data_IF_757836648685
#
_entry.id   IF_757836648685
#
_cell.length_a   1.000
_cell.length_b   1.000
_cell.length_c   1.000
_cell.angle_alpha   90.00
_cell.angle_beta   90.00
_cell.angle_gamma   90.00
#
_symmetry.space_group_name_H-M   'P 1'
#
loop_
_entity.id
_entity.type
_entity.pdbx_description
1 polymer ?
#
# COMPACT_ATOMS: atom_id res chain seq x y z
N UNK A 1 -35.35 -53.81 15.23
CA UNK A 1 -35.12 -52.63 16.14
C UNK A 1 -33.55 -51.52 16.25
N UNK A 2 -32.66 -53.14 16.37
CA UNK A 2 -31.20 -52.50 16.18
C UNK A 2 -30.43 -51.91 15.49
N UNK A 3 -31.15 -52.04 13.81
CA UNK A 3 -30.47 -51.51 12.14
C UNK A 3 -31.18 -50.40 12.03
N UNK A 4 -32.27 -49.97 12.72
CA UNK A 4 -32.80 -48.64 12.47
C UNK A 4 -31.75 -47.49 13.30
N UNK A 5 -31.21 -48.16 14.33
CA UNK A 5 -30.25 -47.03 15.18
C UNK A 5 -29.02 -47.28 14.58
N UNK A 6 -28.62 -48.09 13.96
CA UNK A 6 -27.41 -47.57 13.07
C UNK A 6 -26.91 -46.98 12.36
N UNK A 7 -28.45 -47.34 11.58
CA UNK A 7 -28.83 -46.16 10.26
C UNK A 7 -28.81 -44.80 10.61
N UNK A 8 -29.40 -44.78 12.05
CA UNK A 8 -29.72 -43.06 12.06
C UNK A 8 -28.59 -42.18 13.06
N UNK A 9 -27.41 -43.27 13.71
CA UNK A 9 -26.56 -42.88 14.37
C UNK A 9 -25.42 -42.77 12.78
N UNK A 10 -25.00 -43.53 11.79
CA UNK A 10 -24.42 -43.40 10.76
C UNK A 10 -24.50 -42.03 10.06
N UNK A 11 -25.99 -41.57 9.66
CA UNK A 11 -26.72 -40.22 9.27
C UNK A 11 -26.25 -39.17 9.56
N UNK A 12 -26.09 -39.23 11.39
CA UNK A 12 -25.94 -38.02 12.46
C UNK A 12 -24.12 -37.94 12.10
N UNK A 13 -23.54 -38.89 11.93
CA UNK A 13 -21.98 -38.52 12.05
C UNK A 13 -21.76 -38.17 10.30
N UNK A 14 -22.34 -38.46 9.62
CA UNK A 14 -22.14 -38.20 8.15
C UNK A 14 -22.37 -36.77 8.02
N UNK A 15 -23.72 -35.78 8.33
CA UNK A 15 -24.07 -34.91 8.42
C UNK A 15 -23.15 -34.24 9.30
N UNK A 16 -22.78 -34.06 10.61
CA UNK A 16 -21.69 -33.47 11.54
C UNK A 16 -20.54 -33.33 10.76
N UNK A 17 -20.08 -34.80 10.06
CA UNK A 17 -18.58 -34.27 9.21
C UNK A 17 -18.93 -33.39 7.84
N UNK A 18 -19.77 -33.48 7.12
CA UNK A 18 -19.92 -32.39 6.10
C UNK A 18 -20.23 -31.05 6.46
N UNK A 19 -20.30 -30.43 7.32
CA UNK A 19 -21.03 -29.01 8.22
C UNK A 19 -19.27 -28.65 8.15
N UNK A 20 -18.83 -29.46 9.26
CA UNK A 20 -17.37 -29.36 9.22
C UNK A 20 -16.39 -29.02 8.10
N UNK A 21 -16.35 -29.74 7.37
CA UNK A 21 -15.98 -29.77 6.02
C UNK A 21 -15.80 -28.04 4.92
N UNK A 22 -17.44 -28.25 5.02
CA UNK A 22 -18.10 -26.82 4.42
C UNK A 22 -17.74 -25.48 5.35
N UNK A 23 -17.59 -25.58 6.27
CA UNK A 23 -17.43 -24.26 7.03
C UNK A 23 -15.90 -24.23 7.19
N UNK A 24 -15.35 -25.49 6.99
CA UNK A 24 -13.05 -25.63 7.02
C UNK A 24 -13.06 -24.77 5.68
N UNK A 25 -13.55 -25.07 4.57
CA UNK A 25 -13.71 -24.84 3.03
C UNK A 25 -13.76 -23.09 3.06
N UNK A 26 -14.77 -22.55 4.12
CA UNK A 26 -15.08 -21.12 3.48
C UNK A 26 -14.25 -20.30 4.18
N UNK A 27 -13.38 -20.53 5.03
CA UNK A 27 -12.62 -19.84 5.88
C UNK A 27 -10.54 -19.43 4.87
N UNK A 28 -10.65 -20.35 3.96
CA UNK A 28 -9.77 -19.81 2.86
C UNK A 28 -9.95 -19.59 1.77
N UNK A 29 -11.16 -18.73 1.66
CA UNK A 29 -11.27 -18.17 0.05
C UNK A 29 -11.56 -16.47 0.39
N UNK A 30 -11.10 -16.20 1.66
CA UNK A 30 -11.15 -14.86 1.65
C UNK A 30 -9.79 -14.05 1.62
N UNK A 31 -8.86 -14.72 1.84
CA UNK A 31 -7.58 -14.17 2.28
C UNK A 31 -6.81 -13.72 0.78
N UNK A 32 -6.97 -14.45 -0.18
CA UNK A 32 -6.37 -14.83 -1.65
C UNK A 32 -6.41 -13.19 -2.62
N UNK A 33 -8.10 -13.01 -2.00
CA UNK A 33 -9.09 -12.14 -2.85
C UNK A 33 -8.25 -10.57 -1.85
N UNK A 34 -7.89 -10.70 -1.33
CA UNK A 34 -7.24 -8.99 -0.89
C UNK A 34 -6.07 -8.81 -1.44
N UNK A 35 -5.17 -9.50 -1.67
CA UNK A 35 -4.14 -9.26 -2.26
C UNK A 35 -3.81 -8.33 -3.66
N UNK A 36 -5.04 -8.53 -4.28
CA UNK A 36 -5.05 -8.19 -5.17
C UNK A 36 -5.55 -6.36 -5.48
N UNK A 37 -6.02 -5.87 -4.35
CA UNK A 37 -6.81 -4.35 -3.84
C UNK A 37 -5.96 -4.01 -2.90
N UNK A 38 -6.23 -2.84 -2.57
CA UNK A 38 -5.82 -1.66 -1.80
C UNK A 38 -6.38 -1.62 -0.85
N UNK A 39 -6.28 -1.80 0.47
CA UNK A 39 -7.01 -1.59 1.43
C UNK A 39 -7.60 -0.64 1.98
N UNK A 40 -8.46 -0.21 2.65
CA UNK A 40 -9.30 1.30 3.08
C UNK A 40 -8.61 2.35 3.38
N UNK A 41 -7.20 1.26 4.37
CA UNK A 41 -6.02 2.59 5.05
C UNK A 41 -4.93 2.52 3.86
N UNK A 42 -4.36 1.84 2.92
CA UNK A 42 -4.35 2.41 1.25
C UNK A 42 -4.57 2.98 1.02
N UNK A 43 -5.68 3.74 0.68
CA UNK A 43 -6.37 4.42 0.33
C UNK A 43 -6.73 6.08 1.24
N UNK A 44 -6.81 5.66 2.37
CA UNK A 44 -6.41 6.87 3.37
C UNK A 44 -4.98 7.69 3.63
N UNK A 45 -4.18 6.69 2.82
CA UNK A 45 -2.49 7.03 2.92
C UNK A 45 -2.66 7.89 1.67
N UNK A 46 -2.83 7.34 0.51
CA UNK A 46 -2.93 8.29 -0.73
C UNK A 46 -3.95 9.35 -0.62
N UNK A 47 -5.25 9.66 -0.17
CA UNK A 47 -5.72 10.76 0.16
C UNK A 47 -4.94 11.99 0.87
N UNK A 48 -4.34 11.72 1.96
CA UNK A 48 -3.33 11.92 3.16
C UNK A 48 -2.26 12.40 2.57
N UNK A 49 -1.43 12.47 1.25
CA UNK A 49 -0.33 12.63 0.85
C UNK A 49 -0.63 13.72 0.03
N UNK A 50 -2.08 13.98 -0.44
CA UNK A 50 -2.04 15.09 -1.52
C UNK A 50 -3.01 16.12 -0.51
N UNK A 51 -3.16 15.99 0.80
CA UNK A 51 -4.52 16.70 1.65
C UNK A 51 -4.00 18.06 1.77
N UNK A 52 -3.21 18.88 1.87
CA UNK A 52 -2.16 20.04 1.23
C UNK A 52 -1.60 20.29 0.51
N UNK A 53 -1.74 19.65 -0.77
CA UNK A 53 -0.83 19.72 -2.43
C UNK A 53 -1.57 21.23 -2.60
N UNK A 54 -2.57 21.77 -2.60
CA UNK A 54 -3.02 22.78 -2.66
C UNK A 54 -4.02 23.19 -4.35
N UNK A 55 -3.84 21.56 -4.88
CA UNK A 55 -4.10 21.21 -6.13
C UNK A 55 -5.82 21.08 -6.01
N UNK A 56 -6.62 21.48 -6.96
CA UNK A 56 -8.15 20.95 -7.06
C UNK A 56 -7.94 19.48 -7.67
N UNK A 57 -7.17 19.24 -8.51
CA UNK A 57 -7.19 18.31 -9.20
C UNK A 57 -5.78 17.50 -8.97
N UNK A 58 -6.07 16.24 -9.32
CA UNK A 58 -4.21 15.32 -9.28
C UNK A 58 -4.88 14.13 -10.18
N UNK A 59 -3.95 14.44 -11.28
CA UNK A 59 -4.20 13.21 -12.40
C UNK A 59 -3.14 12.34 -12.29
N UNK A 60 -3.24 11.02 -11.50
CA UNK A 60 -2.86 9.62 -11.32
C UNK A 60 -3.21 8.36 -12.53
N UNK A 61 -1.84 7.89 -12.19
CA UNK A 61 -2.36 6.46 -13.10
C UNK A 61 -3.11 5.20 -12.74
N UNK A 62 -3.68 4.33 -13.27
CA UNK A 62 -4.93 3.80 -13.16
C UNK A 62 -4.89 2.93 -12.31
N UNK A 63 -3.33 2.27 -12.32
CA UNK A 63 -3.13 1.75 -12.06
C UNK A 63 -1.82 1.59 -10.64
N UNK A 64 -1.43 1.03 -9.50
CA UNK A 64 -0.22 1.29 -8.70
C UNK A 64 0.85 0.45 -9.51
N UNK A 65 2.12 0.99 -9.40
CA UNK A 65 3.35 0.85 -10.52
C UNK A 65 3.96 -0.90 -9.26
N UNK A 66 4.93 -1.49 -10.01
CA UNK A 66 5.64 -2.15 -9.25
C UNK A 66 6.87 -1.38 -9.32
N UNK A 67 7.94 -1.40 -8.59
CA UNK A 67 9.18 -0.86 -8.76
C UNK A 67 10.07 -1.31 -7.49
N UNK A 68 10.87 -1.93 -7.90
CA UNK A 68 11.53 -2.94 -7.10
C UNK A 68 12.72 -2.15 -6.78
N UNK A 69 13.60 -1.14 -8.00
CA UNK A 69 14.78 -0.60 -7.83
C UNK A 69 14.87 0.78 -7.10
N UNK A 70 14.02 1.44 -7.15
CA UNK A 70 14.30 2.47 -5.83
C UNK A 70 14.85 2.49 -4.51
N UNK A 71 14.43 0.85 -3.71
CA UNK A 71 14.80 0.89 -2.19
C UNK A 71 16.31 0.40 -2.15
N UNK A 72 17.19 0.68 -3.15
CA UNK A 72 18.62 0.40 -2.87
C UNK A 72 19.51 1.84 -3.14
N UNK A 73 18.22 3.01 -3.67
CA UNK A 73 19.07 4.51 -3.48
C UNK A 73 18.76 4.65 -1.71
N UNK A 74 17.62 4.36 -1.14
CA UNK A 74 17.59 4.73 0.43
C UNK A 74 18.99 4.00 1.20
N UNK A 75 19.73 3.05 0.63
CA UNK A 75 20.84 2.87 1.23
C UNK A 75 21.91 3.22 0.89
N UNK A 76 22.13 4.29 -0.39
CA UNK A 76 23.56 4.30 -0.81
C UNK A 76 24.37 5.88 -0.14
N UNK A 77 25.51 5.96 -0.28
CA UNK A 77 25.96 6.76 0.65
C UNK A 77 25.21 8.49 0.29
N UNK A 78 24.33 8.87 -0.46
CA UNK A 78 23.50 9.56 -0.31
C UNK A 78 22.45 9.99 0.43
N UNK A 79 22.62 9.01 1.51
CA UNK A 79 21.19 8.96 2.64
C UNK A 79 21.05 9.07 3.81
N UNK A 80 22.81 8.45 4.18
CA UNK A 80 23.45 8.36 5.49
C UNK A 80 24.18 9.27 5.97
N UNK A 81 24.23 10.45 5.61
CA UNK A 81 24.90 11.90 6.06
C UNK A 81 24.03 12.55 7.63
N UNK A 82 24.88 12.87 8.61
CA UNK A 82 24.45 13.02 9.89
C UNK A 82 23.11 14.23 9.74
N UNK A 83 22.77 14.28 8.25
CA UNK A 83 21.49 15.72 8.20
C UNK A 83 20.36 15.22 7.94
N UNK A 84 20.16 13.63 7.70
CA UNK A 84 18.56 13.14 7.44
C UNK A 84 18.52 13.04 6.03
N UNK A 85 17.42 12.47 6.02
CA UNK A 85 17.32 12.09 4.15
C UNK A 85 16.96 13.22 3.76
N UNK A 86 17.52 13.97 2.88
CA UNK A 86 17.29 15.05 1.99
C UNK A 86 16.04 15.69 2.54
N UNK A 87 15.80 16.02 3.76
CA UNK A 87 14.09 16.65 4.12
C UNK A 87 13.78 16.31 5.28
N UNK A 88 14.05 15.09 5.67
CA UNK A 88 13.53 14.56 6.70
C UNK A 88 14.52 14.43 7.87
N UNK A 89 14.05 14.93 9.12
CA UNK A 89 14.95 15.16 10.47
C UNK A 89 14.42 13.90 10.67
N UNK A 90 15.48 13.33 10.58
CA UNK A 90 15.22 11.80 12.21
C UNK A 90 15.33 12.48 13.65
N UNK A 91 14.36 12.96 13.96
CA UNK A 91 14.36 13.32 15.31
C UNK A 91 13.77 11.80 16.12
N UNK A 92 13.37 10.98 15.49
CA UNK A 92 12.58 9.81 15.70
C UNK A 92 13.16 8.48 15.25
N UNK A 93 13.66 7.76 16.62
CA UNK A 93 14.48 6.63 15.95
C UNK A 93 13.49 5.67 15.11
N UNK A 94 12.15 5.84 15.25
CA UNK A 94 11.15 4.40 14.64
C UNK A 94 11.34 4.69 13.07
N UNK A 95 11.42 5.96 12.36
CA UNK A 95 11.02 6.40 11.27
C UNK A 95 12.43 5.75 10.61
N UNK A 96 13.73 5.72 11.25
CA UNK A 96 14.91 5.29 10.76
C UNK A 96 14.63 3.54 10.79
N UNK A 97 14.25 2.89 11.62
CA UNK A 97 13.62 1.29 11.87
C UNK A 97 12.36 1.45 10.64
N UNK A 98 11.22 1.91 10.51
CA UNK A 98 10.32 1.67 9.71
C UNK A 98 11.46 2.07 8.65
N UNK A 99 11.80 2.46 7.69
CA UNK A 99 12.60 2.84 6.43
C UNK A 99 13.60 1.88 6.31
N UNK A 100 14.25 0.97 7.04
CA UNK A 100 15.07 -0.37 7.19
C UNK A 100 14.01 -1.60 6.86
N UNK A 101 12.47 -1.24 7.52
CA UNK A 101 11.82 -3.05 6.97
C UNK A 101 11.54 -2.57 5.24
N UNK A 102 11.28 -1.26 5.05
CA UNK A 102 10.31 -0.88 3.56
C UNK A 102 10.95 -2.29 2.15
N UNK A 103 12.32 -2.58 2.69
CA UNK A 103 12.77 -3.26 1.66
C UNK A 103 12.22 -4.65 2.01
N UNK A 104 11.18 -5.21 2.80
CA UNK A 104 11.16 -6.43 2.92
C UNK A 104 9.61 -6.08 2.27
N UNK A 105 9.09 -5.48 2.50
CA UNK A 105 7.65 -4.92 2.02
C UNK A 105 7.55 -4.69 0.33
N UNK A 106 8.88 -3.94 -0.38
CA UNK A 106 8.93 -3.59 -1.76
C UNK A 106 8.90 -4.77 -2.09
N UNK A 107 9.70 -5.93 -2.15
CA UNK A 107 9.55 -7.19 -2.47
C UNK A 107 8.18 -7.65 -2.96
N UNK A 108 7.03 -7.41 -2.12
CA UNK A 108 5.97 -8.00 -2.03
C UNK A 108 4.97 -6.98 -2.96
N UNK A 109 5.20 -6.29 -3.38
CA UNK A 109 4.53 -5.20 -3.99
C UNK A 109 3.48 -5.51 -5.31
N UNK A 110 2.35 -5.13 -5.36
CA UNK A 110 1.69 -5.99 -6.14
C UNK A 110 1.27 -4.56 -6.82
N UNK A 111 0.76 -4.81 -8.59
CA UNK A 111 0.18 -3.75 -9.27
C UNK A 111 -1.23 -4.04 -9.29
N UNK A 112 -1.73 -2.74 -8.54
CA UNK A 112 -3.38 -2.92 -8.23
C UNK A 112 -3.97 -1.70 -9.16
N UNK A 113 -5.32 -1.89 -9.91
CA UNK A 113 -6.11 -0.95 -10.06
C UNK A 113 -6.78 -0.14 -8.98
N UNK A 114 -6.34 1.01 -9.10
CA UNK A 114 -7.64 2.07 -8.26
C UNK A 114 -8.95 1.99 -8.58
N UNK A 115 -9.56 1.86 -7.41
CA UNK A 115 -10.68 1.75 -7.37
C UNK A 115 -11.79 3.36 -7.09
N UNK A 116 -11.96 3.85 -8.53
CA UNK A 116 -12.63 5.24 -8.28
C UNK A 116 -13.17 5.43 -7.62
N UNK A 117 -14.60 4.93 -7.00
CA UNK A 117 -15.52 5.09 -5.74
C UNK A 117 -14.86 5.44 -4.01
N UNK A 118 -13.58 4.60 -4.19
CA UNK A 118 -12.62 4.74 -2.79
C UNK A 118 -11.91 6.22 -2.75
N UNK A 119 -11.39 6.82 -3.90
CA UNK A 119 -11.04 7.94 -3.87
C UNK A 119 -11.71 9.08 -3.93
N UNK A 120 -11.08 10.28 -3.22
CA UNK A 120 -11.66 11.42 -3.32
C UNK A 120 -12.26 12.18 -4.94
N UNK A 121 -12.93 12.97 -5.38
CA UNK A 121 -13.26 13.54 -6.41
C UNK A 121 -12.11 14.34 -6.78
N UNK A 122 -11.22 14.03 -6.50
CA UNK A 122 -9.71 15.18 -6.65
C UNK A 122 -8.86 14.51 -7.60
N UNK A 123 -9.14 13.03 -7.20
CA UNK A 123 -7.94 11.88 -8.38
C UNK A 123 -8.95 11.75 -9.59
N UNK A 124 -8.33 11.86 -10.55
CA UNK A 124 -8.72 11.48 -12.28
C UNK A 124 -7.91 10.16 -12.76
N UNK A 125 -8.02 9.53 -12.99
CA UNK A 125 -7.43 7.94 -13.12
C UNK A 125 -7.33 8.49 -14.68
N UNK A 126 -5.88 8.47 -14.83
CA UNK A 126 -5.60 8.15 -16.30
C UNK A 126 -5.08 6.84 -17.09
N UNK A 127 -5.71 6.71 -17.78
CA UNK A 127 -5.37 5.05 -18.60
C UNK A 127 -4.74 5.08 -19.43
N UNK A 128 -4.77 6.03 -20.33
CA UNK A 128 -3.56 6.22 -21.81
C UNK A 128 -2.18 6.94 -21.51
N UNK A 129 -1.56 6.55 -22.13
CA UNK A 129 0.14 6.57 -21.62
C UNK A 129 0.28 8.21 -22.29
N UNK A 130 -0.28 8.68 -23.29
CA UNK A 130 -0.16 9.64 -23.84
C UNK A 130 -0.68 10.96 -23.26
N UNK A 131 -1.33 10.39 -22.34
CA UNK A 131 -2.35 11.80 -21.71
C UNK A 131 -1.38 12.50 -20.61
N UNK A 132 0.02 12.81 -20.70
CA UNK A 132 0.71 13.24 -20.04
C UNK A 132 0.17 14.73 -19.20
N UNK A 133 0.90 15.00 -18.32
CA UNK A 133 1.18 15.05 -16.80
C UNK A 133 0.69 13.65 -16.13
N UNK A 134 0.80 12.77 -15.68
CA UNK A 134 0.47 12.15 -14.58
C UNK A 134 1.28 11.48 -14.07
N UNK A 135 0.89 11.15 -12.60
CA UNK A 135 1.46 10.75 -11.62
C UNK A 135 1.82 9.59 -11.20
N UNK A 136 2.18 8.46 -11.32
CA UNK A 136 2.63 7.43 -11.05
C UNK A 136 3.06 6.52 -9.56
N UNK A 137 2.00 5.96 -8.73
CA UNK A 137 2.21 5.85 -7.50
C UNK A 137 2.35 4.12 -7.02
N UNK A 138 3.24 3.94 -6.29
CA UNK A 138 3.04 2.57 -5.44
C UNK A 138 1.99 1.99 -4.41
N UNK A 139 1.64 1.05 -4.53
CA UNK A 139 0.51 0.64 -3.39
C UNK A 139 1.64 1.13 -2.22
N UNK A 140 0.43 1.93 -1.19
CA UNK A 140 1.30 2.34 -0.07
C UNK A 140 1.72 1.29 0.68
N UNK A 141 2.94 1.73 1.14
CA UNK A 141 3.68 0.35 2.41
C UNK A 141 3.18 1.13 4.04
N UNK A 142 2.66 0.32 4.59
CA UNK A 142 2.34 0.66 6.13
C UNK A 142 3.32 -0.18 7.26
N UNK A 143 4.31 0.84 7.87
CA UNK A 143 5.18 0.08 8.89
C UNK A 143 5.09 0.27 10.53
N UNK A 144 3.84 -0.05 10.87
CA UNK A 144 3.43 1.15 12.47
C UNK A 144 2.87 2.47 11.83
N UNK A 145 3.41 3.33 12.60
CA UNK A 145 2.49 4.38 12.46
C UNK A 145 3.24 5.35 11.44
N UNK A 146 4.32 4.89 9.92
CA UNK A 146 4.62 5.32 9.11
C UNK A 146 3.90 4.27 7.97
N UNK A 147 3.93 5.49 6.91
CA UNK A 147 3.64 5.08 5.82
C UNK A 147 4.66 5.85 4.50
N UNK A 148 4.71 4.74 3.56
CA UNK A 148 5.68 5.11 2.37
C UNK A 148 4.98 4.83 0.96
N UNK A 149 4.94 5.93 0.22
CA UNK A 149 4.20 5.99 -1.49
C UNK A 149 5.59 6.20 -2.23
N UNK A 150 5.70 5.77 -3.38
CA UNK A 150 7.00 5.74 -4.52
C UNK A 150 5.78 6.87 -5.01
N UNK A 151 6.23 8.00 -5.30
CA UNK A 151 5.68 8.93 -6.39
C UNK A 151 6.44 9.46 -7.52
N UNK A 152 5.94 8.66 -8.71
CA UNK A 152 6.88 8.69 -9.95
C UNK A 152 5.76 9.85 -11.00
N UNK A 153 6.94 11.14 -11.07
CA UNK A 153 6.45 12.02 -12.27
C UNK A 153 7.18 11.49 -13.31
N UNK A 154 7.42 12.05 -14.82
CA UNK A 154 8.43 11.59 -15.88
C UNK A 154 9.81 12.46 -15.09
N UNK A 155 9.90 13.41 -14.85
CA UNK A 155 10.94 13.95 -14.46
C UNK A 155 11.55 13.72 -13.13
N UNK A 156 11.04 12.79 -12.60
CA UNK A 156 11.03 12.78 -10.72
C UNK A 156 10.62 11.62 -10.04
N UNK A 157 11.69 11.40 -9.55
CA UNK A 157 10.88 10.17 -8.03
C UNK A 157 10.92 10.84 -6.92
N UNK A 158 10.08 10.77 -6.20
CA UNK A 158 10.41 10.61 -5.22
C UNK A 158 9.66 9.32 -4.02
N UNK A 159 10.13 9.28 -2.61
CA UNK A 159 9.37 8.64 -1.72
C UNK A 159 8.71 9.44 -0.13
N UNK A 160 7.29 9.98 -0.37
CA UNK A 160 6.78 10.48 0.65
C UNK A 160 6.34 9.31 1.77
N UNK A 161 6.43 10.26 3.18
CA UNK A 161 6.85 9.60 4.58
C UNK A 161 5.77 10.38 5.03
N UNK A 162 4.38 9.69 5.68
CA UNK A 162 3.65 10.24 6.60
C UNK A 162 3.88 9.22 7.61
N UNK A 163 3.48 10.27 9.15
CA UNK A 163 3.29 9.82 10.06
C UNK A 163 1.87 9.86 10.53
N UNK A 164 1.30 8.53 11.20
CA UNK A 164 -0.16 8.78 11.78
C UNK A 164 -0.26 9.68 12.94
N UNK A 165 -1.27 10.23 13.34
CA UNK A 165 -0.88 11.34 14.21
C UNK A 165 -1.74 10.75 15.43
N UNK A 166 -2.20 11.48 16.71
CA UNK A 166 -2.78 10.71 17.60
C UNK A 166 -4.31 10.45 17.16
N UNK A 167 -4.68 11.40 16.03
CA UNK A 167 -6.33 10.96 15.81
C UNK A 167 -6.61 9.96 14.71
N UNK A 168 -5.18 9.53 14.44
CA UNK A 168 -5.36 8.21 13.48
C UNK A 168 -5.29 8.93 12.04
N UNK A 169 -4.69 10.14 11.57
CA UNK A 169 -5.21 10.17 10.18
C UNK A 169 -3.37 10.35 9.52
N UNK A 170 -3.15 10.14 8.98
CA UNK A 170 -1.64 10.48 8.37
C UNK A 170 -1.96 11.57 7.70
N UNK A 171 -0.46 12.12 8.47
CA UNK A 171 0.05 13.23 7.69
C UNK A 171 1.43 13.67 7.28
N UNK A 172 1.42 13.92 6.65
CA UNK A 172 3.17 14.45 5.75
C UNK A 172 4.41 14.81 7.17
N UNK A 173 4.79 13.90 6.83
CA UNK A 173 6.33 13.95 7.45
C UNK A 173 7.54 14.75 6.83
N UNK A 174 7.66 14.27 5.28
CA UNK A 174 8.81 14.36 4.86
C UNK A 174 8.47 13.74 3.27
N UNK A 175 9.60 14.08 2.15
CA UNK A 175 9.52 13.61 1.18
C UNK A 175 11.32 13.45 0.82
N UNK A 176 11.40 12.24 0.35
CA UNK A 176 12.83 11.55 0.18
C UNK A 176 13.13 12.05 -1.37
N UNK A 177 13.70 12.61 -1.99
CA UNK A 177 13.79 12.64 -3.53
C UNK A 177 14.79 11.48 -4.05
N UNK A 178 14.51 10.82 -4.59
CA UNK A 178 14.98 9.50 -5.27
C UNK A 178 16.13 9.94 -6.68
N UNK A 179 15.34 10.33 -7.64
CA UNK A 179 15.69 10.77 -8.92
C UNK A 179 15.29 12.13 -9.36
N UNK A 180 16.12 13.36 -9.98
CA UNK A 180 15.11 14.26 -10.71
C UNK A 180 15.93 14.27 -11.63
N UNK A 181 15.46 14.97 -12.57
CA UNK A 181 16.07 15.42 -14.05
C UNK A 181 16.23 17.15 -13.77
N UNK A 182 17.13 17.45 -13.78
CA UNK A 182 17.91 19.05 -13.66
C UNK A 182 17.28 19.50 -15.57
N UNK A 183 16.73 19.96 -15.84
CA UNK A 183 16.81 20.54 -17.04
C UNK A 183 17.52 21.99 -17.08
N UNK A 184 18.52 22.49 -17.42
CA UNK A 184 19.13 23.94 -17.63
C UNK A 184 18.27 24.31 -18.05
#
# INVERSE_FOLDING_TARGET
MKHLEAIKQMVRNVINRFVFLVLLGSSFVCEAQQKDRLTKEQYEVIEGAFRNSGKDQTRIFFQTIDYKSWVHLLYGDYYREDWGIALCSFEDSKLEQSIDQVIDHVRNIQVKEFNPRKLGKRFVLVKDLTEEPYLSLTEPIIIGDYSFVLFKYPNSESLEVQKKNEKGEWVYECSIPLYVVITD
#
